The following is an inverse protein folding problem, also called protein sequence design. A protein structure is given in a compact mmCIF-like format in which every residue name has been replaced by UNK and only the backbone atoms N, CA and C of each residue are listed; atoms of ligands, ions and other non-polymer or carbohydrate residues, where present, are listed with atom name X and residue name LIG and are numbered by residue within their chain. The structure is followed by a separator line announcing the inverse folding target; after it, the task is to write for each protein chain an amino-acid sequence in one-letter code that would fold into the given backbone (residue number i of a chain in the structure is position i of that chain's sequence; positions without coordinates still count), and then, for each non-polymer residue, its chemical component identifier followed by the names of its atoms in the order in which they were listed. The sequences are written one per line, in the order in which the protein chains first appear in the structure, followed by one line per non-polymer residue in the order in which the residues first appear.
data_IF_640780815243
#
_entry.id   IF_640780815243
#
_cell.length_a   1.000
_cell.length_b   1.000
_cell.length_c   1.000
_cell.angle_alpha   90.00
_cell.angle_beta   90.00
_cell.angle_gamma   90.00
#
_symmetry.space_group_name_H-M   'P 1'
#
loop_
_entity.id
_entity.type
_entity.pdbx_description
1 polymer ?
#
# COMPACT_ATOMS: atom_id res chain seq x y z
N UNK A 1 -5.56 4.31 14.38
CA UNK A 1 -4.70 4.88 12.83
C UNK A 1 -3.16 4.87 13.53
N UNK A 2 -2.94 5.62 13.87
CA UNK A 2 -1.30 5.60 14.26
C UNK A 2 -0.69 4.36 14.45
N UNK A 3 -1.46 3.85 15.55
CA UNK A 3 -1.04 2.16 16.55
C UNK A 3 -1.34 1.48 15.61
N UNK A 4 -2.12 1.05 14.34
CA UNK A 4 -2.08 0.48 13.59
C UNK A 4 -1.41 0.40 12.63
N UNK A 5 -1.15 1.72 11.50
CA UNK A 5 -0.27 1.72 10.49
C UNK A 5 1.14 2.02 10.72
N UNK A 6 1.69 2.61 12.31
CA UNK A 6 3.03 3.07 12.51
C UNK A 6 3.21 2.07 13.11
N UNK A 7 2.81 2.30 14.70
CA UNK A 7 3.15 1.67 15.67
C UNK A 7 3.39 -0.55 15.14
N UNK A 8 1.86 -0.99 14.67
CA UNK A 8 1.76 -2.64 13.86
C UNK A 8 2.69 -2.88 12.93
N UNK A 9 2.84 -1.62 12.27
CA UNK A 9 4.31 -2.33 11.05
C UNK A 9 5.58 -2.19 11.64
N UNK A 10 5.74 -1.01 12.61
CA UNK A 10 7.20 -1.17 13.35
C UNK A 10 7.16 -2.54 14.23
N UNK A 11 6.07 -2.65 15.01
CA UNK A 11 6.60 -3.92 15.66
C UNK A 11 6.64 -4.86 15.03
N UNK A 12 5.91 -6.05 13.76
CA UNK A 12 5.51 -6.37 13.27
C UNK A 12 6.87 -7.06 12.51
N UNK A 13 7.22 -5.86 11.83
CA UNK A 13 8.68 -5.60 10.74
C UNK A 13 9.88 -6.39 12.01
N UNK A 14 9.81 -5.66 13.40
CA UNK A 14 11.21 -6.00 14.38
C UNK A 14 10.97 -7.36 14.73
N UNK A 15 10.07 -7.94 14.80
CA UNK A 15 9.66 -9.64 15.60
C UNK A 15 10.27 -10.31 14.32
N UNK A 16 9.62 -10.22 12.63
CA UNK A 16 9.80 -10.93 12.15
C UNK A 16 11.43 -10.83 11.30
N UNK A 17 11.84 -9.63 11.38
CA UNK A 17 12.81 -9.31 10.63
C UNK A 17 14.09 -10.41 10.71
N UNK A 18 14.39 -10.50 12.09
CA UNK A 18 15.43 -11.77 12.28
C UNK A 18 15.19 -12.98 11.57
N UNK A 19 14.25 -13.49 11.68
CA UNK A 19 13.49 -14.92 10.32
C UNK A 19 13.88 -14.67 9.17
N UNK A 20 13.81 -13.60 8.73
CA UNK A 20 13.67 -12.78 7.48
C UNK A 20 15.24 -13.12 6.78
N UNK A 21 16.12 -12.11 7.49
CA UNK A 21 17.23 -12.10 7.32
C UNK A 21 18.30 -13.48 7.87
N UNK A 22 17.96 -14.31 8.52
CA UNK A 22 18.38 -16.00 8.89
C UNK A 22 17.71 -16.72 7.44
N UNK A 23 16.30 -16.27 6.58
CA UNK A 23 15.89 -16.79 5.38
C UNK A 23 17.34 -16.56 3.97
N UNK A 24 17.48 -15.01 4.36
CA UNK A 24 18.24 -14.38 3.43
C UNK A 24 17.22 -14.20 2.08
N UNK A 25 18.56 -15.38 0.82
CA UNK A 25 17.58 -14.73 -0.35
C UNK A 25 16.41 -15.17 -0.53
N UNK A 26 16.02 -14.69 -1.29
CA UNK A 26 13.99 -14.66 -1.52
C UNK A 26 13.15 -13.93 -0.61
N UNK A 27 13.59 -14.05 0.41
CA UNK A 27 12.81 -13.31 1.31
C UNK A 27 12.24 -12.19 1.22
N UNK A 28 11.06 -11.70 1.30
CA UNK A 28 10.58 -10.29 1.05
C UNK A 28 10.03 -9.90 1.69
N UNK A 29 9.36 -8.65 2.26
CA UNK A 29 8.66 -7.52 2.71
C UNK A 29 8.25 -6.87 1.64
N UNK A 30 6.88 -7.25 1.63
CA UNK A 30 5.45 -6.24 0.92
C UNK A 30 4.86 -5.32 1.42
N UNK A 31 5.21 -4.16 2.16
CA UNK A 31 4.47 -3.17 2.71
C UNK A 31 3.31 -2.46 2.22
N UNK A 32 2.24 -2.57 2.62
CA UNK A 32 0.74 -1.52 2.13
C UNK A 32 0.98 -0.36 2.44
N UNK A 33 1.53 0.49 1.38
CA UNK A 33 1.54 2.22 1.08
C UNK A 33 0.00 2.75 0.72
N UNK A 34 0.06 3.29 0.04
CA UNK A 34 -1.19 4.33 -0.74
C UNK A 34 -0.53 5.74 -1.83
N UNK A 35 -1.49 5.93 -2.53
CA UNK A 35 -1.19 6.75 -3.20
C UNK A 35 -1.29 8.14 -2.38
N UNK A 36 -2.28 8.10 -1.31
CA UNK A 36 -2.31 8.86 -0.29
C UNK A 36 -1.22 8.95 0.23
N UNK A 37 -0.47 8.68 0.75
CA UNK A 37 1.45 9.07 1.12
C UNK A 37 1.90 10.07 0.06
N UNK A 38 2.11 9.84 -0.98
CA UNK A 38 2.51 10.40 -2.27
C UNK A 38 1.44 12.30 -2.51
N UNK A 39 0.43 11.65 -2.65
CA UNK A 39 -0.59 12.62 -3.38
C UNK A 39 -1.72 13.57 -2.14
N UNK A 40 -1.33 15.01 -1.65
CA UNK A 40 -2.57 15.39 -0.95
C UNK A 40 -3.79 15.37 -1.57
N UNK A 41 -5.22 14.91 -0.65
CA UNK A 41 -6.07 15.45 -1.03
C UNK A 41 -6.91 15.56 0.60
N UNK A 42 -7.90 16.05 0.34
CA UNK A 42 -8.99 16.97 1.53
C UNK A 42 -9.78 15.71 2.30
N UNK A 43 -9.19 16.16 3.58
CA UNK A 43 -9.41 15.20 4.82
C UNK A 43 -8.47 13.76 5.23
N UNK A 44 -7.32 13.97 4.54
CA UNK A 44 -6.20 12.70 4.35
C UNK A 44 -4.99 12.81 5.22
N UNK A 45 -4.87 14.16 6.04
CA UNK A 45 -3.95 14.61 6.76
C UNK A 45 -3.36 13.37 7.55
N UNK A 46 -3.85 12.62 8.80
CA UNK A 46 -3.50 11.69 9.48
C UNK A 46 -3.68 10.39 8.65
N UNK A 47 -4.32 9.74 7.77
CA UNK A 47 -4.33 8.91 7.19
C UNK A 47 -2.75 8.82 5.58
N UNK A 48 -2.83 10.11 5.02
CA UNK A 48 -1.57 10.32 4.35
C UNK A 48 -0.39 10.46 4.22
N UNK A 49 -0.70 11.33 6.36
CA UNK A 49 1.46 11.10 7.05
C UNK A 49 1.31 9.80 7.49
N UNK A 50 0.55 8.84 7.89
CA UNK A 50 0.26 7.38 8.23
C UNK A 50 1.11 6.32 6.90
N UNK A 51 0.70 7.03 5.54
CA UNK A 51 0.92 6.29 4.37
C UNK A 51 2.59 6.78 3.67
N UNK A 52 2.73 8.09 3.95
CA UNK A 52 4.08 8.47 3.79
C UNK A 52 5.12 8.30 4.68
N UNK A 53 4.97 7.82 5.73
CA UNK A 53 5.30 6.92 7.06
C UNK A 53 6.11 5.53 6.12
N UNK A 54 4.66 4.29 5.88
CA UNK A 54 5.02 3.27 5.51
C UNK A 54 5.97 3.60 3.86
N UNK A 55 5.85 4.28 3.10
CA UNK A 55 6.70 4.43 2.07
C UNK A 55 8.27 4.79 2.83
N UNK A 56 8.20 5.95 3.28
CA UNK A 56 9.77 6.18 3.76
C UNK A 56 10.42 5.12 4.86
N UNK A 57 9.35 4.38 5.48
CA UNK A 57 10.33 3.15 6.22
C UNK A 57 10.48 2.42 5.23
N UNK A 58 9.77 1.92 4.45
CA UNK A 58 10.31 0.99 3.34
C UNK A 58 11.47 1.14 2.98
N UNK A 59 11.65 2.25 2.24
CA UNK A 59 12.84 2.96 1.68
C UNK A 59 14.21 2.55 2.64
N UNK A 60 14.18 3.20 4.11
CA UNK A 60 15.03 3.08 4.92
C UNK A 60 15.47 1.68 5.24
N UNK A 61 14.28 0.83 5.40
CA UNK A 61 14.61 -0.44 5.77
C UNK A 61 15.23 -1.18 4.27
N UNK A 62 14.83 -0.97 3.05
CA UNK A 62 15.43 -1.49 2.14
C UNK A 62 17.46 -1.54 2.25
N UNK A 63 17.88 0.02 2.49
CA UNK A 63 19.10 0.32 2.84
C UNK A 63 19.78 -0.62 4.50
N UNK A 64 18.99 -0.42 4.92
CA UNK A 64 19.38 -1.21 6.12
C UNK A 64 19.96 -2.89 6.23
N UNK A 65 18.63 -3.50 5.75
CA UNK A 65 19.08 -5.02 4.65
C UNK A 65 20.67 -5.06 3.64
N UNK A 66 20.78 -3.88 3.25
CA UNK A 66 21.81 -4.48 2.31
C UNK A 66 22.86 -5.50 2.39
N UNK A 67 22.93 -6.44 1.60
CA UNK A 67 24.24 -7.39 2.38
C UNK A 67 23.23 -8.98 2.38
N UNK A 68 21.73 -8.75 2.94
CA UNK A 68 21.41 -9.93 3.91
C UNK A 68 20.30 -10.88 2.60
N UNK A 69 19.90 -10.38 1.35
CA UNK A 69 19.34 -10.58 0.38
C UNK A 69 17.81 -10.70 0.74
N UNK A 70 17.25 -10.00 1.65
CA UNK A 70 16.17 -9.98 1.87
C UNK A 70 15.71 -8.64 1.13
N UNK A 71 14.36 -8.47 0.38
CA UNK A 71 13.89 -7.38 -0.38
C UNK A 71 12.73 -6.82 0.54
N UNK A 72 12.71 -5.65 0.18
CA UNK A 72 11.61 -5.19 0.53
C UNK A 72 10.96 -4.09 -0.76
N UNK A 73 9.56 -3.77 -0.45
CA UNK A 73 8.44 -3.17 -1.88
C UNK A 73 7.78 -2.28 -0.88
N UNK A 74 7.49 -1.20 -0.88
CA UNK A 74 6.33 -0.09 -0.80
C UNK A 74 5.68 0.00 -1.84
N UNK A 75 4.40 -1.42 -1.98
CA UNK A 75 3.20 -1.43 -2.89
C UNK A 75 1.88 0.32 -2.46
N UNK A 76 1.80 0.71 -3.18
CA UNK A 76 0.92 2.00 -3.09
C UNK A 76 -0.53 1.89 -3.99
N UNK A 77 -1.22 1.56 -3.45
CA UNK A 77 -2.80 1.33 -4.27
C UNK A 77 -3.09 2.76 -4.22
N UNK A 78 -3.84 3.09 -5.22
CA UNK A 78 -4.99 4.09 -5.37
C UNK A 78 -6.18 3.82 -4.65
N UNK A 79 -7.54 3.92 -5.54
CA UNK A 79 -8.71 3.64 -5.24
C UNK A 79 -9.21 2.06 -5.02
N UNK A 80 -9.50 1.32 -4.17
CA UNK A 80 -9.09 0.08 -4.26
C UNK A 80 -10.71 -0.11 -3.63
N UNK A 81 -11.50 -1.46 -4.21
CA UNK A 81 -13.11 -1.52 -3.44
C UNK A 81 -12.62 -2.35 -2.37
N UNK A 82 -12.70 -2.04 -0.77
CA UNK A 82 -12.77 -3.16 0.14
C UNK A 82 -13.39 -2.65 1.31
N UNK A 83 -13.79 -3.09 2.34
CA UNK A 83 -14.28 -2.29 3.94
C UNK A 83 -13.97 -1.57 4.57
N UNK A 84 -12.36 -0.67 3.69
CA UNK A 84 -11.98 -0.23 4.57
C UNK A 84 -12.87 1.44 4.02
N UNK A 85 -13.33 1.57 3.36
CA UNK A 85 -14.34 2.99 3.71
C UNK A 85 -15.51 2.61 3.92
N UNK A 86 -15.82 1.66 4.28
CA UNK A 86 -17.38 1.41 5.27
C UNK A 86 -16.62 1.80 7.04
N UNK A 87 -15.17 0.71 7.19
CA UNK A 87 -14.69 1.52 8.39
C UNK A 87 -14.11 2.77 8.47
N UNK A 88 -14.08 3.15 7.49
CA UNK A 88 -13.29 4.99 7.69
C UNK A 88 -14.62 5.78 7.84
N UNK A 89 -15.96 5.60 6.83
CA UNK A 89 -17.14 6.43 7.78
C UNK A 89 -18.14 5.27 9.02
N UNK A 90 -17.30 5.08 9.63
CA UNK A 90 -18.04 4.62 10.63
C UNK A 90 -19.55 3.47 10.39
N UNK A 91 -19.38 2.67 9.18
CA UNK A 91 -20.20 2.09 8.73
C UNK A 91 -21.68 2.28 7.81
N UNK A 92 -21.28 3.66 7.32
CA UNK A 92 -22.35 4.60 6.47
C UNK A 92 -22.15 4.21 5.38
N UNK A 93 -23.14 3.40 5.03
CA UNK A 93 -23.30 2.83 3.23
C UNK A 93 -23.70 3.53 2.19
N UNK A 94 -23.85 4.70 2.48
CA UNK A 94 -24.40 5.71 1.60
C UNK A 94 -22.91 6.19 0.86
N UNK A 95 -22.28 6.70 1.87
CA UNK A 95 -20.88 7.21 1.90
C UNK A 95 -19.95 6.19 1.11
N UNK A 96 -20.07 5.27 1.24
CA UNK A 96 -19.30 3.87 0.82
C UNK A 96 -19.86 3.81 -0.67
N UNK A 97 -21.14 3.55 -0.57
CA UNK A 97 -21.83 3.69 -2.35
C UNK A 97 -21.41 4.29 -3.11
N UNK A 98 -20.98 5.61 -2.52
CA UNK A 98 -21.02 7.10 -3.18
C UNK A 98 -19.32 7.19 -3.72
N UNK A 99 -18.53 6.45 -2.87
CA UNK A 99 -17.00 6.59 -2.76
C UNK A 99 -16.64 5.56 -4.55
N UNK A 100 -17.58 4.65 -4.41
CA UNK A 100 -17.24 3.80 -5.53
C UNK A 100 -18.43 3.82 -6.94
N UNK A 101 -19.04 4.83 -6.74
CA UNK A 101 -20.43 4.97 -8.06
C UNK A 101 -19.52 5.65 -9.07
N UNK A 102 -20.01 4.64 -10.23
CA UNK A 102 -19.61 5.31 -11.36
C UNK A 102 -17.80 4.95 -11.64
N UNK A 103 -17.24 4.35 -10.87
CA UNK A 103 -15.80 3.86 -10.84
C UNK A 103 -15.88 2.41 -10.61
N UNK A 104 -14.74 2.29 -12.02
CA UNK A 104 -14.50 0.96 -11.80
C UNK A 104 -12.99 0.93 -10.85
N UNK A 105 -12.89 0.30 -9.53
CA UNK A 105 -12.22 0.63 -8.85
C UNK A 105 -11.22 -0.80 -8.77
N UNK A 106 -9.70 -0.69 -8.58
CA UNK A 106 -9.29 -1.88 -8.08
C UNK A 106 -9.86 -2.67 -7.24
N UNK A 107 -9.77 -4.30 -7.26
CA UNK A 107 -10.02 -4.87 -6.54
C UNK A 107 -8.92 -5.83 -5.53
N UNK A 108 -9.74 -6.33 -4.77
CA UNK A 108 -8.50 -6.79 -3.17
C UNK A 108 -7.55 -7.86 -4.34
N UNK A 109 -8.41 -8.45 -4.67
CA UNK A 109 -7.50 -9.63 -5.58
C UNK A 109 -6.86 -9.28 -6.40
N UNK A 110 -6.93 -7.95 -6.95
CA UNK A 110 -5.79 -7.21 -8.20
C UNK A 110 -4.46 -6.61 -7.25
N UNK A 111 -4.90 -6.53 -6.12
CA UNK A 111 -3.59 -6.14 -5.35
C UNK A 111 -2.77 -7.46 -4.84
N UNK A 112 -3.73 -8.55 -4.73
CA UNK A 112 -3.31 -9.78 -4.30
C UNK A 112 -2.18 -10.59 -5.30
N UNK A 113 -2.64 -10.16 -6.26
CA UNK A 113 -2.46 -10.59 -7.34
C UNK A 113 -0.50 -10.15 -7.95
N UNK A 114 -0.81 -8.51 -7.21
CA UNK A 114 0.12 -7.59 -7.80
C UNK A 114 1.54 -8.13 -6.96
N UNK A 115 1.17 -8.45 -5.28
CA UNK A 115 1.75 -8.81 -4.20
C UNK A 115 2.53 -10.08 -4.51
N UNK A 116 1.55 -11.34 -5.20
CA UNK A 116 2.15 -12.41 -5.98
C UNK A 116 3.46 -12.49 -6.82
N UNK A 117 3.24 -11.37 -7.41
CA UNK A 117 3.96 -10.83 -8.65
C UNK A 117 5.13 -10.70 -8.42
N UNK A 118 5.05 -9.89 -7.67
CA UNK A 118 6.49 -9.30 -6.64
C UNK A 118 7.31 -10.07 -6.22
N UNK A 119 6.68 -10.89 -5.64
CA UNK A 119 7.37 -12.03 -4.40
C UNK A 119 7.97 -13.17 -5.61
N UNK A 120 7.31 -13.34 -6.57
CA UNK A 120 7.91 -14.16 -7.58
C UNK A 120 8.53 -13.31 -8.69
N UNK A 121 9.35 -12.45 -8.21
CA UNK A 121 10.63 -11.89 -9.24
C UNK A 121 11.85 -12.53 -8.90
N UNK A 122 12.39 -12.41 -9.74
CA UNK A 122 13.93 -12.85 -9.27
C UNK A 122 14.60 -12.67 -8.34
N UNK A 123 15.45 -13.27 -7.41
CA UNK A 123 15.75 -13.20 -6.29
C UNK A 123 16.70 -12.22 -5.85
N UNK A 124 17.23 -11.79 -7.09
CA UNK A 124 18.42 -10.57 -7.23
C UNK A 124 17.64 -8.94 -7.35
N UNK A 125 15.91 -9.32 -7.93
CA UNK A 125 15.70 -8.00 -8.10
C UNK A 125 14.68 -7.51 -7.19
N UNK A 126 15.09 -6.60 -6.85
CA UNK A 126 14.22 -5.70 -5.45
C UNK A 126 12.96 -4.43 -6.09
N UNK A 127 12.09 -4.55 -6.37
CA UNK A 127 10.91 -3.47 -6.63
C UNK A 127 10.73 -2.66 -5.69
N UNK A 128 11.40 -1.40 -5.71
CA UNK A 128 11.52 -0.56 -4.39
C UNK A 128 10.19 0.21 -4.07
N UNK A 129 9.26 0.25 -5.01
CA UNK A 129 8.01 0.91 -5.17
C UNK A 129 7.41 0.54 -5.84
N UNK A 130 6.18 0.30 -6.08
CA UNK A 130 4.80 0.29 -7.10
C UNK A 130 3.86 0.67 -6.66
N UNK A 131 3.55 1.95 -7.41
CA UNK A 131 1.58 2.36 -7.60
C UNK A 131 1.20 1.92 -8.49
N UNK A 132 -0.46 2.15 -8.38
CA UNK A 132 -1.17 1.23 -9.08
C UNK A 132 -2.30 2.14 -8.87
N UNK A 133 -2.89 2.10 -10.09
CA UNK A 133 -4.54 3.01 -9.72
C UNK A 133 -5.54 2.44 -10.70
N UNK A 134 -6.77 2.73 -10.71
CA UNK A 134 -7.49 2.24 -11.38
C UNK A 134 -7.38 3.27 -12.57
N UNK A 135 -7.60 2.84 -13.83
CA UNK A 135 -7.44 3.24 -15.53
C UNK A 135 -8.24 4.87 -14.89
N UNK A 136 -9.41 4.53 -14.28
CA UNK A 136 -10.49 5.41 -14.03
C UNK A 136 -9.94 6.86 -13.22
N UNK A 137 -8.62 6.93 -12.43
CA UNK A 137 -7.98 7.86 -11.35
C UNK A 137 -6.90 8.46 -11.59
N UNK A 138 -7.01 9.64 -11.54
CA UNK A 138 -5.40 10.21 -11.80
C UNK A 138 -5.11 10.60 -10.17
N UNK A 139 -3.74 11.67 -10.77
CA UNK A 139 -3.15 12.32 -9.73
C UNK A 139 -3.79 13.78 -9.04
N UNK A 140 -4.47 14.31 -10.19
CA UNK A 140 -5.21 15.64 -10.19
C UNK A 140 -6.41 15.61 -8.77
N UNK A 141 -5.96 15.84 -7.53
CA UNK A 141 -6.99 15.99 -6.91
C UNK A 141 -7.82 14.96 -6.25
N UNK A 142 -6.84 13.26 -6.93
CA UNK A 142 -7.82 12.04 -6.64
C UNK A 142 -8.53 12.37 -7.56
N UNK A 143 -9.21 12.96 -8.57
CA UNK A 143 -9.90 13.14 -9.82
C UNK A 143 -10.05 11.29 -10.11
N UNK A 144 -11.63 10.89 -10.34
CA UNK A 144 -12.20 9.60 -10.28
C UNK A 144 -12.80 10.26 -11.57
N UNK A 145 -12.75 9.71 -12.81
CA UNK A 145 -13.78 9.57 -13.99
C UNK A 145 -14.77 8.56 -13.65
N UNK A 146 -15.71 8.85 -13.77
CA UNK A 146 -16.98 8.05 -13.00
C UNK A 146 -18.11 7.89 -14.22
N UNK A 147 -17.70 8.16 -15.59
CA UNK A 147 -18.77 8.25 -16.60
C UNK A 147 -18.05 7.13 -17.63
N UNK A 148 -17.20 6.25 -17.10
CA UNK A 148 -16.74 5.20 -17.63
C UNK A 148 -17.93 3.91 -17.32
N UNK A 149 -19.28 3.78 -18.24
CA UNK A 149 -19.93 2.38 -17.88
C UNK A 149 -19.94 2.10 -19.23
#
# INVERSE_FOLDING_TARGET
MIDTNIKGLVYTTRLLLPRLIAHGRGASIVNLGSVAGNYPYPGGNVYGGTKAFVGQFSLNLRNDLIGTGVRVTNLEPGLCESEFSLVRFGGDQAKYDATYAGAEPIQPQDIADTIFWIMNTPAHVNINSLELMPVSQTWAGFAIDRNRG
#
